data_IF_773490126407
#
_entry.id   IF_773490126407
#
_cell.length_a   1.000
_cell.length_b   1.000
_cell.length_c   1.000
_cell.angle_alpha   90.00
_cell.angle_beta   90.00
_cell.angle_gamma   90.00
#
_symmetry.space_group_name_H-M   'P 1'
#
loop_
_entity.id
_entity.type
_entity.pdbx_description
1 polymer ?
#
# COMPACT_ATOMS: atom_id res chain seq x y z
N UNK A 1 -5.54 -7.23 -14.79
CA UNK A 1 -5.78 -6.14 -15.18
C UNK A 1 -7.38 -5.87 -14.80
N UNK A 2 -8.05 -7.37 -14.53
CA UNK A 2 -9.63 -6.41 -14.39
C UNK A 2 -9.66 -6.38 -13.07
N UNK A 3 -9.31 -5.98 -12.42
CA UNK A 3 -9.37 -5.07 -11.14
C UNK A 3 -9.12 -3.58 -11.15
N UNK A 4 -8.05 -3.63 -11.84
CA UNK A 4 -7.49 -2.17 -12.08
C UNK A 4 -8.89 -1.56 -13.11
N UNK A 5 -9.45 -1.82 -14.17
CA UNK A 5 -10.35 -1.14 -14.71
C UNK A 5 -12.16 -0.44 -13.77
N UNK A 6 -12.21 -1.53 -12.42
CA UNK A 6 -12.77 -1.29 -11.69
C UNK A 6 -12.67 0.44 -10.69
N UNK A 7 -11.10 0.95 -10.67
CA UNK A 7 -10.81 1.41 -10.14
C UNK A 7 -11.96 3.15 -9.96
N UNK A 8 -11.83 3.21 -11.46
CA UNK A 8 -13.26 4.24 -11.42
C UNK A 8 -14.47 4.23 -10.44
N UNK A 9 -14.94 3.05 -10.46
CA UNK A 9 -16.16 2.91 -9.93
C UNK A 9 -16.05 2.80 -8.93
N UNK A 10 -14.69 2.79 -7.48
CA UNK A 10 -14.47 3.41 -6.66
C UNK A 10 -14.97 4.74 -6.16
N UNK A 11 -15.21 4.77 -5.05
CA UNK A 11 -15.13 6.77 -5.02
C UNK A 11 -13.93 7.51 -4.38
N UNK A 12 -13.44 8.75 -5.16
CA UNK A 12 -12.44 9.00 -5.02
C UNK A 12 -11.75 9.27 -3.85
N UNK A 13 -10.37 8.71 -3.61
CA UNK A 13 -9.73 9.26 -2.37
C UNK A 13 -8.47 10.21 -2.88
N UNK A 14 -8.39 10.75 -1.86
CA UNK A 14 -7.23 11.49 -2.00
C UNK A 14 -5.95 10.44 -2.75
N UNK A 15 -5.06 11.38 -3.97
CA UNK A 15 -3.87 10.59 -4.10
C UNK A 15 -2.84 11.58 -3.93
N UNK A 16 -1.76 10.66 -3.39
CA UNK A 16 -0.63 11.43 -2.84
C UNK A 16 0.58 10.34 -3.78
N UNK A 17 2.13 11.73 -4.23
CA UNK A 17 2.78 10.96 -4.84
C UNK A 17 4.24 10.66 -3.50
N UNK A 18 4.70 9.47 -4.22
CA UNK A 18 5.57 8.77 -2.78
C UNK A 18 6.81 9.11 -3.48
N UNK A 19 7.04 10.37 -3.07
CA UNK A 19 8.33 11.17 -3.38
C UNK A 19 9.84 11.35 -2.61
N UNK A 20 11.16 11.59 -2.33
CA UNK A 20 11.83 11.69 -1.63
C UNK A 20 13.52 11.76 -2.34
N UNK A 21 14.18 11.25 -1.17
CA UNK A 21 15.52 11.48 -1.07
C UNK A 21 15.75 9.89 -1.31
N UNK A 22 17.35 10.11 -1.96
CA UNK A 22 17.82 8.54 -1.83
C UNK A 22 17.89 8.07 -0.71
N UNK A 23 17.61 6.10 -0.77
CA UNK A 23 17.45 6.21 0.63
C UNK A 23 16.05 6.46 1.37
N UNK A 24 15.41 6.70 1.15
CA UNK A 24 13.82 6.93 1.64
C UNK A 24 13.14 5.64 1.34
N UNK A 25 12.55 4.71 2.35
CA UNK A 25 11.93 4.01 2.42
C UNK A 25 10.18 3.84 2.90
N UNK A 26 9.06 3.22 2.05
CA UNK A 26 7.95 3.14 1.76
C UNK A 26 7.67 2.37 2.46
N UNK A 27 7.29 1.85 3.79
CA UNK A 27 6.15 0.39 3.77
C UNK A 27 4.85 0.27 3.53
N UNK A 28 4.51 -0.09 2.40
CA UNK A 28 3.49 -0.12 2.03
C UNK A 28 2.19 -1.02 2.66
N UNK A 29 0.81 -1.00 3.01
CA UNK A 29 0.17 -2.00 3.41
C UNK A 29 -0.37 -3.01 1.64
N UNK A 30 -0.19 -4.14 2.19
CA UNK A 30 -0.74 -4.98 1.06
C UNK A 30 -1.83 -5.02 0.13
N UNK A 31 -3.06 -4.39 0.59
CA UNK A 31 -3.74 -3.73 0.28
C UNK A 31 -3.54 -2.45 -0.69
N UNK A 32 -2.47 -1.26 -0.68
CA UNK A 32 -2.41 -0.47 -0.88
C UNK A 32 -2.31 -0.20 -2.70
N UNK A 33 -3.42 0.46 -3.02
CA UNK A 33 -3.79 0.85 -4.62
C UNK A 33 -2.81 1.77 -4.91
N UNK A 34 -1.36 0.69 -5.60
CA UNK A 34 -0.55 2.25 -6.08
C UNK A 34 -0.12 1.99 -7.79
N UNK A 35 0.81 2.86 -8.44
CA UNK A 35 0.80 2.29 -9.71
C UNK A 35 2.19 3.18 -9.93
N UNK A 36 2.71 2.59 -10.81
CA UNK A 36 4.45 3.65 -11.14
C UNK A 36 4.33 4.78 -11.96
N UNK A 37 5.16 5.61 -12.14
CA UNK A 37 4.69 7.09 -12.60
C UNK A 37 5.80 6.59 -13.66
N UNK A 38 5.69 7.47 -15.00
CA UNK A 38 6.82 7.43 -15.74
C UNK A 38 8.23 7.92 -15.22
N UNK A 39 9.28 7.63 -15.60
CA UNK A 39 10.57 8.51 -15.00
C UNK A 39 11.01 9.84 -16.08
N UNK A 40 10.87 11.16 -15.53
CA UNK A 40 10.90 12.04 -15.76
C UNK A 40 11.96 12.71 -15.56
N UNK A 41 12.60 12.03 -14.50
CA UNK A 41 14.38 12.47 -14.50
C UNK A 41 15.36 12.36 -15.64
N UNK A 42 16.79 13.05 -15.21
CA UNK A 42 17.58 12.64 -15.98
C UNK A 42 18.69 11.79 -15.56
N UNK A 43 18.55 11.69 -14.24
CA UNK A 43 19.66 10.57 -13.56
C UNK A 43 18.50 9.27 -13.09
N UNK A 44 19.34 7.99 -13.64
CA UNK A 44 18.99 6.63 -13.17
C UNK A 44 18.36 7.19 -11.92
N UNK A 45 17.06 6.19 -11.82
CA UNK A 45 16.54 5.56 -10.74
C UNK A 45 16.45 4.20 -10.50
N UNK A 46 17.05 3.81 -9.47
CA UNK A 46 17.33 2.48 -8.95
C UNK A 46 16.17 2.64 -7.72
N UNK A 47 15.99 1.31 -7.63
CA UNK A 47 14.58 1.12 -6.58
C UNK A 47 14.77 -0.34 -6.14
N UNK A 48 14.42 -0.81 -4.91
CA UNK A 48 14.16 -2.46 -4.65
C UNK A 48 12.65 -2.50 -3.72
N UNK A 49 12.69 -3.35 -3.72
CA UNK A 49 11.02 -3.73 -3.75
C UNK A 49 11.23 -5.02 -2.69
N UNK A 50 12.06 -5.16 -1.62
CA UNK A 50 11.86 -6.30 -1.06
C UNK A 50 10.90 -6.51 -0.36
N UNK A 51 10.26 -7.78 0.09
CA UNK A 51 9.07 -8.17 0.70
C UNK A 51 8.94 -8.06 1.86
N UNK A 52 8.34 -7.62 2.77
CA UNK A 52 8.06 -7.65 4.41
C UNK A 52 7.05 -8.65 4.34
N UNK A 53 7.66 -10.44 4.98
CA UNK A 53 6.24 -10.92 5.40
C UNK A 53 5.77 -10.83 6.45
N UNK A 54 4.39 -11.36 6.88
CA UNK A 54 3.49 -11.06 7.36
C UNK A 54 4.34 -12.26 8.80
N UNK A 55 4.23 -11.78 10.11
CA UNK A 55 4.29 -12.99 11.06
C UNK A 55 3.56 -13.98 11.39
N UNK A 56 2.32 -13.67 11.01
CA UNK A 56 1.63 -14.46 10.89
C UNK A 56 0.14 -14.22 10.21
N UNK A 57 -0.70 -14.98 10.20
CA UNK A 57 -2.42 -15.02 9.13
C UNK A 57 -2.99 -13.48 10.19
N UNK A 58 -3.31 -13.13 9.30
CA UNK A 58 -4.26 -11.53 9.56
C UNK A 58 -5.45 -11.83 10.25
N UNK A 59 -5.83 -11.49 11.51
CA UNK A 59 -7.22 -11.97 12.02
C UNK A 59 -7.72 -10.40 12.31
N UNK A 60 -9.07 -10.35 11.75
CA UNK A 60 -9.68 -8.98 11.69
C UNK A 60 -11.05 -9.39 12.46
N UNK A 61 -11.37 -10.30 13.16
CA UNK A 61 -12.56 -10.26 14.07
C UNK A 61 -11.88 -11.04 15.21
N UNK A 62 -12.81 -11.59 16.37
CA UNK A 62 -12.52 -12.02 17.07
C UNK A 62 -11.00 -11.79 18.12
N UNK A 63 -10.52 -11.15 17.50
CA UNK A 63 -9.28 -10.53 18.39
C UNK A 63 -9.30 -10.28 20.38
N UNK A 64 -8.40 -11.20 20.74
CA UNK A 64 -8.76 -11.17 21.89
C UNK A 64 -7.72 -10.12 22.81
N UNK A 65 -6.54 -9.49 22.09
CA UNK A 65 -5.13 -9.43 22.02
C UNK A 65 -5.32 -7.79 21.81
N UNK A 66 -6.38 -7.34 20.70
CA UNK A 66 -6.51 -6.44 19.95
C UNK A 66 -5.89 -6.18 19.04
N UNK A 67 -5.90 -5.26 17.50
CA UNK A 67 -5.68 -5.46 16.15
C UNK A 67 -3.96 -4.79 15.83
N UNK A 68 -3.48 -5.07 15.31
CA UNK A 68 -2.23 -5.13 15.07
C UNK A 68 -2.39 -3.59 13.75
N UNK A 69 -1.79 -2.51 13.73
CA UNK A 69 -1.75 -1.47 12.57
C UNK A 69 -1.95 -2.16 11.18
N UNK A 70 -1.75 -2.90 10.96
CA UNK A 70 -1.92 -3.51 9.52
C UNK A 70 -3.15 -4.11 9.17
N UNK A 71 -3.45 -4.68 10.50
CA UNK A 71 -4.92 -5.41 11.04
C UNK A 71 -6.05 -4.49 11.05
N UNK A 72 -5.51 -3.17 11.96
CA UNK A 72 -6.90 -1.72 12.13
C UNK A 72 -7.11 -1.54 10.91
N UNK A 73 -6.20 -1.11 9.51
CA UNK A 73 -6.22 -0.56 8.84
C UNK A 73 -7.15 -1.35 7.84
N UNK A 74 -6.83 -2.43 7.25
CA UNK A 74 -8.18 -3.31 6.91
C UNK A 74 -9.14 -3.32 7.63
N UNK A 75 -9.39 -3.32 8.87
CA UNK A 75 -10.98 -3.58 9.37
C UNK A 75 -11.66 -2.10 9.23
N UNK A 76 -11.05 -1.05 8.94
CA UNK A 76 -11.63 0.79 8.76
C UNK A 76 -11.38 0.64 7.17
N UNK A 77 -10.99 -0.23 6.57
CA UNK A 77 -11.36 -0.02 4.83
C UNK A 77 -12.47 -0.65 4.54
N UNK A 78 -13.01 -1.63 5.67
CA UNK A 78 -14.59 -2.66 5.52
C UNK A 78 -15.87 -2.05 5.78
N UNK A 79 -15.24 -0.96 6.79
CA UNK A 79 -16.51 0.32 7.39
C UNK A 79 -16.74 0.89 6.09
#
# INVERSE_FOLDING_TARGET
MQLANKLDELPKRKEVYATGKAGTVYLCHPFLVHSAQPHSGTLPKFMAQPPLLLRGELAITDSTDGYTPVEQAIRIGLD
#
